data_IF_484929980704
#
_entry.id   IF_484929980704
#
_cell.length_a   1.000
_cell.length_b   1.000
_cell.length_c   1.000
_cell.angle_alpha   90.00
_cell.angle_beta   90.00
_cell.angle_gamma   90.00
#
_symmetry.space_group_name_H-M   'P 1'
#
loop_
_entity.id
_entity.type
_entity.pdbx_description
1 polymer ?
#
# COMPACT_ATOMS: atom_id res chain seq x y z
N UNK A 1 33.48 -4.66 4.22
CA UNK A 1 33.68 -4.74 2.85
C UNK A 1 32.02 -5.67 2.22
N UNK A 2 31.49 -4.68 1.30
CA UNK A 2 30.22 -5.44 0.88
C UNK A 2 30.09 -6.49 -0.21
N UNK A 3 30.34 -7.54 -0.03
CA UNK A 3 30.12 -8.83 -0.45
C UNK A 3 29.08 -8.79 -1.63
N UNK A 4 29.82 -8.93 -3.06
CA UNK A 4 29.13 -8.97 -4.57
C UNK A 4 27.94 -9.69 -4.20
N UNK A 5 27.02 -9.47 -5.15
CA UNK A 5 25.78 -9.83 -5.35
C UNK A 5 25.80 -11.37 -6.54
N UNK A 6 25.03 -12.62 -5.53
CA UNK A 6 25.12 -13.66 -6.48
C UNK A 6 23.89 -14.37 -6.89
N UNK A 7 24.14 -15.14 -7.65
CA UNK A 7 22.39 -16.13 -7.83
C UNK A 7 22.95 -17.41 -7.75
N UNK A 8 21.94 -17.48 -7.16
CA UNK A 8 22.25 -19.50 -6.86
C UNK A 8 20.98 -20.13 -7.20
N UNK A 9 20.47 -21.36 -7.94
CA UNK A 9 18.88 -21.91 -8.42
C UNK A 9 17.98 -21.71 -7.00
N UNK A 10 16.93 -20.72 -7.24
CA UNK A 10 15.83 -20.34 -6.18
C UNK A 10 16.36 -19.09 -5.41
N UNK A 11 17.63 -18.69 -5.25
CA UNK A 11 18.06 -18.12 -4.54
C UNK A 11 18.96 -16.65 -5.17
N UNK A 12 18.30 -15.31 -4.89
CA UNK A 12 19.41 -14.35 -5.13
C UNK A 12 20.22 -13.39 -4.23
N UNK A 13 20.87 -13.86 -3.74
CA UNK A 13 21.99 -13.16 -2.64
C UNK A 13 22.74 -11.65 -3.22
N UNK A 14 21.90 -10.41 -2.43
CA UNK A 14 22.45 -9.17 -2.08
C UNK A 14 23.21 -9.05 -1.14
N UNK A 15 24.58 -8.67 -1.57
CA UNK A 15 25.86 -8.32 -0.53
C UNK A 15 25.59 -6.48 -0.48
N UNK A 16 25.08 -6.56 1.32
CA UNK A 16 24.88 -4.46 1.02
C UNK A 16 25.00 -4.56 2.88
N UNK A 17 25.24 -3.69 3.24
CA UNK A 17 25.07 -3.65 4.81
C UNK A 17 23.90 -3.59 5.34
N UNK A 18 23.58 -4.15 6.52
CA UNK A 18 22.21 -4.14 6.85
C UNK A 18 22.04 -3.65 8.73
N UNK A 19 22.35 -2.11 9.05
CA UNK A 19 21.58 -1.91 10.55
C UNK A 19 21.25 -2.69 11.06
N UNK A 20 21.68 -3.12 12.40
CA UNK A 20 20.97 -4.25 13.68
C UNK A 20 19.97 -3.70 13.69
N UNK A 21 18.97 -2.28 13.53
CA UNK A 21 17.52 -2.12 13.87
C UNK A 21 17.00 -2.25 13.01
N UNK A 22 17.44 -2.79 11.59
CA UNK A 22 16.14 -3.64 10.22
C UNK A 22 16.29 -4.76 10.50
N UNK A 23 17.12 -5.28 11.53
CA UNK A 23 17.07 -7.29 11.33
C UNK A 23 15.99 -7.12 12.22
N UNK A 24 14.89 -8.20 12.26
CA UNK A 24 14.22 -8.72 13.63
C UNK A 24 14.51 -10.48 13.49
N UNK A 25 14.13 -10.83 14.50
CA UNK A 25 13.93 -12.21 14.38
C UNK A 25 12.33 -12.90 14.46
N UNK A 26 12.36 -13.31 13.71
CA UNK A 26 10.88 -14.68 13.00
C UNK A 26 11.30 -15.85 13.09
N UNK A 27 10.92 -16.15 14.68
CA UNK A 27 11.25 -18.17 14.88
C UNK A 27 12.54 -18.35 14.84
N UNK A 28 13.62 -17.39 15.00
CA UNK A 28 14.53 -18.40 15.48
C UNK A 28 15.78 -17.93 13.79
N UNK A 29 14.95 -17.07 13.34
CA UNK A 29 15.31 -16.55 11.75
C UNK A 29 15.88 -15.34 11.60
N UNK A 30 17.02 -14.74 11.44
CA UNK A 30 17.23 -13.11 11.29
C UNK A 30 16.39 -12.32 9.83
N UNK A 31 15.25 -11.71 9.86
CA UNK A 31 14.84 -11.56 8.73
C UNK A 31 15.27 -9.84 8.63
N UNK A 32 15.15 -9.09 7.59
CA UNK A 32 14.36 -7.75 7.37
C UNK A 32 13.05 -7.17 7.87
N UNK A 33 13.37 -6.41 8.83
CA UNK A 33 12.16 -5.44 9.42
C UNK A 33 11.00 -5.50 8.61
N UNK A 34 9.62 -5.34 8.67
CA UNK A 34 8.63 -4.80 7.32
C UNK A 34 8.74 -3.31 6.62
N UNK A 35 9.40 -2.85 7.17
CA UNK A 35 9.80 -1.45 6.47
C UNK A 35 10.75 -1.54 5.68
N UNK A 36 11.78 -2.03 5.95
CA UNK A 36 13.40 -2.21 5.22
C UNK A 36 12.67 -2.91 3.94
N UNK A 37 12.20 -4.46 4.32
CA UNK A 37 11.11 -5.36 3.23
C UNK A 37 10.84 -4.51 2.28
N UNK A 38 10.06 -3.98 2.78
CA UNK A 38 8.57 -2.97 1.97
C UNK A 38 9.50 -1.86 1.31
N UNK A 39 10.84 -1.08 1.65
CA UNK A 39 11.55 0.10 1.02
C UNK A 39 12.64 -1.08 0.21
N UNK A 40 12.77 -2.12 -0.06
CA UNK A 40 14.02 -3.26 -0.96
C UNK A 40 12.87 -3.03 -1.94
N UNK A 41 11.59 -3.82 -2.09
CA UNK A 41 10.99 -4.01 -2.84
C UNK A 41 10.24 -3.33 -3.38
N UNK A 42 10.46 -1.97 -2.83
CA UNK A 42 9.51 -0.38 -3.77
C UNK A 42 10.51 -0.16 -4.92
N UNK A 43 11.75 0.08 -4.55
CA UNK A 43 12.72 0.45 -5.72
C UNK A 43 12.82 -0.39 -6.46
N UNK A 44 12.77 0.81 -7.70
CA UNK A 44 12.95 0.39 -8.87
C UNK A 44 11.24 -0.07 -9.68
N UNK A 45 9.91 0.45 -8.63
CA UNK A 45 9.61 -0.36 -9.37
C UNK A 45 8.65 1.31 -9.91
N UNK A 46 7.04 1.46 -10.71
CA UNK A 46 6.18 2.49 -10.67
C UNK A 46 6.04 2.92 -9.38
N UNK A 47 5.91 4.21 -9.62
CA UNK A 47 4.76 4.82 -8.66
C UNK A 47 4.04 4.23 -8.05
N UNK A 48 2.82 3.60 -8.86
CA UNK A 48 1.68 2.91 -8.56
C UNK A 48 2.28 1.59 -7.67
N UNK A 49 2.78 1.09 -7.80
CA UNK A 49 3.82 -0.45 -7.50
C UNK A 49 4.31 -0.20 -6.36
N UNK A 50 4.93 0.75 -6.19
CA UNK A 50 5.54 1.08 -4.86
C UNK A 50 4.55 1.60 -3.76
N UNK A 51 3.39 2.36 -4.01
CA UNK A 51 2.36 2.86 -3.25
C UNK A 51 1.81 1.17 -2.59
N UNK A 52 1.42 0.48 -3.67
CA UNK A 52 1.19 -0.62 -3.32
C UNK A 52 1.75 -1.56 -2.28
N UNK A 53 3.38 -1.54 -2.56
CA UNK A 53 4.13 -2.56 -1.51
C UNK A 53 4.22 -1.33 -0.07
N UNK A 54 3.91 -0.20 0.40
CA UNK A 54 4.33 0.53 0.87
C UNK A 54 3.19 0.47 1.55
N UNK A 55 1.57 0.40 1.59
CA UNK A 55 -0.13 0.33 1.97
C UNK A 55 -0.01 -0.61 2.24
N UNK A 56 0.54 -1.96 1.93
CA UNK A 56 0.63 -3.26 2.11
C UNK A 56 1.40 -3.67 3.75
N UNK A 57 2.52 -2.83 3.58
CA UNK A 57 3.61 -2.27 4.38
C UNK A 57 2.93 -1.84 6.26
N UNK A 58 2.19 -0.74 5.88
CA UNK A 58 1.80 -0.14 6.71
C UNK A 58 0.20 -1.10 7.17
N UNK A 59 -0.17 -1.92 6.27
CA UNK A 59 -1.28 -2.85 6.98
C UNK A 59 -0.74 -4.33 7.83
N UNK A 60 0.19 -4.08 7.79
CA UNK A 60 1.32 -5.49 8.19
C UNK A 60 1.68 -5.00 9.57
N UNK A 61 2.00 -3.31 9.77
CA UNK A 61 2.54 -2.47 10.90
C UNK A 61 1.32 -2.15 12.12
N UNK A 62 -0.13 -2.06 11.06
CA UNK A 62 -0.58 -1.58 11.77
C UNK A 62 -1.81 -3.18 12.74
N UNK A 63 -1.13 -3.98 12.20
CA UNK A 63 -1.86 -5.81 12.38
C UNK A 63 -0.77 -5.95 13.86
N UNK A 64 0.71 -5.73 13.84
CA UNK A 64 1.61 -5.80 14.62
C UNK A 64 1.35 -4.76 15.58
N UNK A 65 0.60 -4.18 15.63
CA UNK A 65 -0.21 -2.91 16.75
C UNK A 65 -1.60 -3.23 17.41
N UNK A 66 -1.62 -4.62 17.12
CA UNK A 66 -3.11 -4.86 17.45
C UNK A 66 -4.32 -4.41 16.95
N UNK A 67 -3.93 -3.66 15.97
CA UNK A 67 -5.19 -2.77 15.27
C UNK A 67 -6.06 -4.09 14.40
N UNK A 68 -7.12 -4.09 14.24
CA UNK A 68 -7.96 -4.70 13.41
C UNK A 68 -8.36 -4.09 12.13
N UNK A 69 -7.29 -4.42 10.75
CA UNK A 69 -7.29 -4.06 9.77
C UNK A 69 -8.56 -3.25 8.86
N UNK A 70 -10.20 -4.09 9.58
CA UNK A 70 -11.61 -3.51 9.20
C UNK A 70 -11.74 -2.06 9.72
N UNK A 71 -11.23 -1.55 10.95
CA UNK A 71 -11.38 -0.42 11.71
C UNK A 71 -10.69 0.62 11.16
N UNK A 72 -9.88 0.75 9.95
CA UNK A 72 -8.80 1.34 9.62
C UNK A 72 -9.54 1.91 8.18
N UNK A 73 -10.98 1.65 7.82
CA UNK A 73 -11.88 2.25 7.13
C UNK A 73 -12.78 2.99 7.87
N UNK A 74 -13.36 2.85 9.11
CA UNK A 74 -14.37 3.25 9.63
C UNK A 74 -14.03 4.15 10.88
N UNK A 75 -12.83 4.25 10.97
CA UNK A 75 -11.97 5.17 11.88
C UNK A 75 -11.14 6.13 11.48
N UNK A 76 -11.23 7.55 10.94
CA UNK A 76 -10.09 8.29 10.26
C UNK A 76 -8.98 8.48 11.15
N UNK A 77 -9.08 8.87 12.42
CA UNK A 77 -7.97 8.99 13.49
C UNK A 77 -7.07 7.95 13.29
N UNK A 78 -7.52 6.70 13.76
CA UNK A 78 -6.71 5.59 13.61
C UNK A 78 -5.97 5.19 12.20
N UNK A 79 -6.75 5.57 11.38
CA UNK A 79 -6.13 5.62 10.12
C UNK A 79 -5.21 5.96 10.08
N UNK A 80 -5.38 7.69 10.68
CA UNK A 80 -4.45 8.72 10.40
C UNK A 80 -3.29 8.20 11.34
N UNK A 81 -3.40 8.14 12.40
CA UNK A 81 -2.44 7.33 12.92
C UNK A 81 -1.28 5.96 12.82
N UNK A 82 -1.94 5.21 12.41
CA UNK A 82 -1.15 4.26 11.53
C UNK A 82 -0.80 4.59 10.18
N UNK A 83 -1.16 5.52 9.86
CA UNK A 83 -0.66 5.83 8.73
C UNK A 83 0.75 6.74 8.83
N UNK A 84 1.11 7.88 9.95
CA UNK A 84 2.16 8.46 10.46
C UNK A 84 3.21 7.71 11.11
N UNK A 85 2.58 6.36 11.99
CA UNK A 85 3.32 5.37 12.43
C UNK A 85 4.32 4.73 11.22
N UNK A 86 3.86 3.80 10.09
CA UNK A 86 4.26 3.52 8.94
C UNK A 86 5.11 4.26 8.43
N UNK A 87 4.97 5.53 7.90
CA UNK A 87 5.63 7.15 7.61
C UNK A 87 6.91 6.50 8.21
N UNK A 88 6.96 6.96 9.22
CA UNK A 88 7.82 6.88 10.21
C UNK A 88 9.16 5.97 10.28
N UNK A 89 8.46 4.64 10.55
CA UNK A 89 9.21 3.46 10.22
C UNK A 89 9.97 3.31 8.67
N UNK A 90 9.22 3.51 7.66
CA UNK A 90 9.68 3.36 6.48
C UNK A 90 10.89 4.52 6.38
N UNK A 91 10.14 6.01 6.55
CA UNK A 91 11.47 6.77 6.40
C UNK A 91 12.44 6.79 7.12
N UNK A 92 12.45 6.00 8.42
CA UNK A 92 13.70 5.60 9.22
C UNK A 92 14.53 3.98 8.31
N UNK A 93 13.87 3.28 7.15
CA UNK A 93 14.48 2.32 6.87
C UNK A 93 14.93 3.21 5.08
N UNK A 94 14.12 4.27 4.99
CA UNK A 94 14.58 4.79 3.67
C UNK A 94 16.17 5.59 4.21
N UNK A 95 16.68 5.93 4.86
CA UNK A 95 17.28 6.86 5.48
C UNK A 95 18.63 6.22 5.25
N UNK A 96 18.52 4.79 5.54
CA UNK A 96 19.48 3.67 5.60
C UNK A 96 20.27 3.49 3.93
N UNK A 97 18.80 3.65 2.96
CA UNK A 97 19.51 3.42 1.51
C UNK A 97 18.88 4.57 0.31
N UNK A 98 19.08 5.46 1.13
CA UNK A 98 18.64 6.84 0.27
C UNK A 98 19.67 7.18 -0.91
N UNK A 99 20.95 6.46 -0.79
CA UNK A 99 22.09 6.59 -1.87
C UNK A 99 22.17 5.28 -2.80
N UNK A 100 20.86 4.67 -3.01
CA UNK A 100 21.51 3.52 -3.22
C UNK A 100 20.22 3.67 -4.46
N UNK A 101 20.83 2.92 -5.71
CA UNK A 101 20.07 3.25 -7.11
C UNK A 101 18.78 3.07 -7.09
N UNK A 102 17.68 4.07 -7.67
CA UNK A 102 16.07 3.29 -7.69
C UNK A 102 15.60 3.85 -6.51
N UNK A 103 16.06 4.46 -5.71
CA UNK A 103 15.57 4.50 -4.44
C UNK A 103 14.46 6.29 -4.13
N UNK A 104 14.31 6.43 -5.37
CA UNK A 104 14.24 7.97 -5.77
C UNK A 104 12.53 7.81 -5.87
N UNK A 105 11.70 7.04 -6.28
CA UNK A 105 10.40 6.10 -6.22
C UNK A 105 9.79 6.10 -5.24
N UNK A 106 11.01 5.53 -3.82
CA UNK A 106 10.40 5.59 -2.29
C UNK A 106 10.16 6.44 -1.60
N UNK A 107 11.11 7.63 -1.77
CA UNK A 107 10.75 8.86 -1.30
C UNK A 107 9.79 9.56 -1.73
N UNK A 108 9.51 9.24 -2.84
CA UNK A 108 7.58 10.05 -3.66
C UNK A 108 6.95 9.42 -3.10
N UNK A 109 7.03 8.09 -2.64
CA UNK A 109 5.64 6.86 -2.35
C UNK A 109 5.33 6.75 -1.02
N UNK A 110 6.38 7.08 -0.19
CA UNK A 110 6.07 7.30 1.49
C UNK A 110 5.09 8.18 1.90
N UNK A 111 4.97 9.42 1.11
CA UNK A 111 3.57 10.06 1.17
C UNK A 111 2.65 10.18 1.18
N UNK A 112 2.07 9.47 0.22
CA UNK A 112 0.93 8.69 -0.60
C UNK A 112 0.76 7.35 0.11
N UNK A 113 1.17 6.60 1.05
CA UNK A 113 1.15 5.82 1.54
C UNK A 113 -0.43 5.80 2.04
N UNK A 114 -1.32 4.25 2.22
CA UNK A 114 -2.78 4.89 3.11
C UNK A 114 -2.80 3.24 3.39
N UNK A 115 -3.18 2.94 4.24
CA UNK A 115 -3.53 1.52 4.77
C UNK A 115 -5.18 1.07 5.16
N UNK A 116 -6.02 2.14 4.65
CA UNK A 116 -7.06 1.88 4.20
C UNK A 116 -7.23 1.13 3.12
N UNK A 117 -6.36 0.97 2.02
CA UNK A 117 -6.32 0.55 0.89
C UNK A 117 -6.12 -1.45 0.88
N UNK A 118 -7.11 -1.88 0.96
CA UNK A 118 -6.98 -3.44 0.93
C UNK A 118 -6.64 -4.29 -0.30
N UNK A 119 -6.60 -3.49 -1.06
CA UNK A 119 -6.12 -4.09 -2.13
C UNK A 119 -4.96 -3.33 -3.59
N UNK A 120 -3.98 -4.43 -4.19
CA UNK A 120 -3.41 -3.49 -4.74
C UNK A 120 -4.19 -2.95 -6.55
N UNK A 121 -5.36 -3.43 -6.23
CA UNK A 121 -6.67 -3.00 -7.58
C UNK A 121 -6.37 -1.10 -6.57
N UNK A 122 -7.42 -0.93 -5.44
CA UNK A 122 -7.47 -0.05 -4.78
C UNK A 122 -6.20 0.94 -4.82
N UNK A 123 -5.17 0.85 -4.41
CA UNK A 123 -3.95 1.41 -4.16
C UNK A 123 -3.22 1.90 -5.74
N UNK A 124 -3.81 1.55 -6.79
CA UNK A 124 -2.91 1.63 -8.07
C UNK A 124 -4.02 2.66 -8.53
N UNK A 125 -5.50 2.27 -8.48
CA UNK A 125 -6.40 3.21 -8.53
C UNK A 125 -6.26 4.82 -8.21
N UNK A 126 -6.02 4.51 -6.64
CA UNK A 126 -6.18 6.17 -5.98
C UNK A 126 -4.72 6.62 -6.56
N UNK A 127 -3.45 5.91 -6.65
CA UNK A 127 -2.36 6.81 -7.30
C UNK A 127 -2.89 7.19 -8.74
N UNK A 128 -3.63 6.52 -9.99
CA UNK A 128 -4.18 7.01 -11.41
C UNK A 128 -5.35 8.22 -11.02
N UNK A 129 -6.12 7.66 -10.32
CA UNK A 129 -7.22 9.24 -10.13
C UNK A 129 -6.27 10.24 -9.58
N UNK A 130 -4.91 10.12 -8.57
CA UNK A 130 -4.09 11.71 -8.29
C UNK A 130 -3.76 11.67 -8.72
N UNK A 131 -3.16 11.35 -9.63
CA UNK A 131 -2.15 11.88 -11.20
C UNK A 131 -2.65 12.19 -12.24
N UNK A 132 -3.99 12.47 -12.39
CA UNK A 132 -5.23 12.60 -13.31
C UNK A 132 -5.81 14.24 -13.09
N UNK A 133 -6.02 14.35 -14.11
CA UNK A 133 -7.02 16.21 -14.00
C UNK A 133 -8.28 15.96 -13.34
N UNK A 134 -8.52 14.64 -12.67
CA UNK A 134 -9.68 14.62 -11.91
C UNK A 134 -9.64 14.94 -10.10
N UNK A 135 -10.54 15.56 -9.45
CA UNK A 135 -10.30 15.75 -8.37
C UNK A 135 -10.12 14.43 -7.41
N UNK A 136 -9.46 15.24 -6.52
CA UNK A 136 -8.91 13.63 -5.22
C UNK A 136 -9.95 13.53 -4.61
N UNK A 137 -10.54 12.12 -5.01
CA UNK A 137 -11.58 11.80 -4.37
C UNK A 137 -11.32 10.90 -2.54
N UNK A 138 -12.08 11.32 -2.00
CA UNK A 138 -12.62 10.84 -0.22
C UNK A 138 -12.18 9.17 -0.96
N UNK A 139 -12.09 8.66 0.63
CA UNK A 139 -11.51 7.11 0.23
C UNK A 139 -11.81 6.45 1.45
N UNK A 140 -12.42 5.36 1.26
CA UNK A 140 -12.75 4.53 2.31
C UNK A 140 -14.08 5.21 3.10
N UNK A 141 -15.38 5.28 2.31
CA UNK A 141 -16.07 6.71 2.47
C UNK A 141 -17.90 5.90 3.52
N UNK A 142 -18.29 5.98 4.51
CA UNK A 142 -19.48 5.18 4.45
C UNK A 142 -20.73 5.75 3.89
N UNK A 143 -21.39 4.97 3.04
CA UNK A 143 -22.72 5.69 2.34
C UNK A 143 -23.48 4.23 2.95
N UNK A 144 -24.76 4.79 3.31
CA UNK A 144 -25.78 4.08 4.18
C UNK A 144 -26.34 4.08 2.79
N UNK A 145 -26.78 2.87 2.41
CA UNK A 145 -28.37 2.07 2.04
C UNK A 145 -29.34 2.38 1.94
N UNK A 146 -30.22 2.23 1.32
CA UNK A 146 -31.84 2.47 1.39
C UNK A 146 -32.33 1.91 2.29
N UNK A 147 -31.65 0.53 2.75
CA UNK A 147 -32.39 -1.10 3.87
C UNK A 147 -31.89 -0.36 5.10
N UNK A 148 -30.57 1.09 5.04
CA UNK A 148 -30.26 1.35 6.54
C UNK A 148 -28.68 0.50 6.58
N UNK A 149 -28.58 -0.58 5.77
CA UNK A 149 -26.66 -1.07 5.73
C UNK A 149 -25.87 -0.06 5.50
N UNK A 150 -24.73 0.04 5.94
CA UNK A 150 -23.44 0.71 6.09
C UNK A 150 -22.88 0.37 4.96
N UNK A 151 -22.37 0.36 3.83
CA UNK A 151 -21.35 0.11 2.91
C UNK A 151 -20.25 1.51 2.70
N UNK A 152 -18.67 0.71 2.12
CA UNK A 152 -17.87 1.52 2.18
C UNK A 152 -17.25 1.33 0.90
N UNK A 153 -17.25 3.01 0.28
CA UNK A 153 -16.91 2.72 -0.98
C UNK A 153 -15.88 3.19 -1.19
N UNK A 154 -14.67 2.67 -1.90
CA UNK A 154 -13.82 3.01 -2.33
C UNK A 154 -12.87 4.34 -2.54
N UNK A 155 -14.13 4.70 -3.34
CA UNK A 155 -13.88 6.43 -4.01
C UNK A 155 -15.04 7.32 -3.69
N UNK A 156 -15.03 8.29 -3.29
CA UNK A 156 -16.54 9.41 -3.39
C UNK A 156 -15.84 10.39 -3.71
N UNK A 157 -16.50 11.20 -4.73
CA UNK A 157 -16.76 12.70 -5.04
C UNK A 157 -18.03 13.62 -4.62
N UNK A 158 -17.53 13.88 -3.37
CA UNK A 158 -18.71 14.66 -2.81
C UNK A 158 -19.67 15.92 -4.08
N UNK A 159 -18.99 16.54 -4.46
CA UNK A 159 -19.05 17.44 -5.44
C UNK A 159 -20.14 16.78 -6.73
N UNK A 160 -19.70 15.97 -7.22
CA UNK A 160 -20.25 15.15 -8.04
C UNK A 160 -21.30 14.26 -8.13
N UNK A 161 -21.55 13.85 -6.83
CA UNK A 161 -22.17 12.50 -6.42
C UNK A 161 -22.05 11.42 -7.25
N UNK A 162 -20.66 11.38 -7.23
CA UNK A 162 -19.99 9.63 -7.65
C UNK A 162 -19.71 8.97 -6.87
N UNK A 163 -20.10 7.76 -6.89
CA UNK A 163 -19.02 6.69 -5.79
C UNK A 163 -17.96 5.69 -6.88
N UNK A 164 -17.06 5.36 -6.98
CA UNK A 164 -16.39 4.56 -7.27
C UNK A 164 -15.58 3.76 -6.78
N UNK A 165 -15.98 2.15 -7.77
CA UNK A 165 -15.78 1.00 -7.11
C UNK A 165 -14.40 0.41 -7.80
N UNK A 166 -13.17 -0.16 -6.86
CA UNK A 166 -12.01 -0.95 -7.55
C UNK A 166 -11.66 -2.11 -7.62
N UNK A 167 -13.62 -2.64 -8.40
CA UNK A 167 -13.56 -4.12 -8.48
C UNK A 167 -12.51 -4.64 -9.69
N UNK A 168 -12.01 -5.87 -9.10
CA UNK A 168 -11.84 -6.87 -10.17
C UNK A 168 -12.79 -7.80 -11.03
N UNK A 169 -12.07 -7.39 -12.42
CA UNK A 169 -13.14 -8.40 -13.88
C UNK A 169 -13.06 -9.51 -12.87
N UNK A 170 -12.91 -10.49 -12.13
CA UNK A 170 -13.17 -11.85 -11.55
C UNK A 170 -14.55 -11.65 -10.68
N UNK A 171 -14.78 -11.04 -10.52
CA UNK A 171 -15.80 -10.64 -9.61
C UNK A 171 -17.38 -10.73 -11.01
N UNK A 172 -16.93 -10.61 -11.81
CA UNK A 172 -17.71 -10.33 -13.07
C UNK A 172 -18.19 -11.43 -13.87
N UNK A 173 -17.48 -12.08 -14.06
CA UNK A 173 -16.95 -13.67 -14.94
C UNK A 173 -15.85 -12.89 -16.03
N UNK A 174 -15.73 -13.89 -16.81
CA UNK A 174 -14.97 -13.66 -18.07
C UNK A 174 -16.35 -13.17 -19.16
N UNK A 175 -17.26 -12.53 -18.80
CA UNK A 175 -18.07 -12.77 -20.28
C UNK A 175 -17.94 -11.19 -20.15
N UNK A 176 -17.35 -10.52 -21.27
CA UNK A 176 -17.15 -8.78 -21.34
C UNK A 176 -18.40 -7.87 -21.24
N UNK A 177 -19.36 -8.82 -21.80
CA UNK A 177 -20.98 -8.53 -21.98
C UNK A 177 -21.78 -7.87 -20.57
N UNK A 178 -21.39 -8.87 -19.52
CA UNK A 178 -21.95 -8.75 -18.57
C UNK A 178 -20.95 -7.66 -17.67
N UNK A 179 -20.09 -7.31 -17.79
CA UNK A 179 -19.27 -5.96 -17.06
C UNK A 179 -20.16 -4.39 -17.39
N UNK A 180 -20.24 -4.62 -18.92
CA UNK A 180 -20.92 -3.62 -19.43
C UNK A 180 -22.45 -3.49 -18.93
N UNK A 181 -22.97 -4.21 -18.79
CA UNK A 181 -24.57 -4.21 -17.89
C UNK A 181 -24.53 -3.94 -16.79
N UNK A 182 -23.58 -4.09 -16.11
CA UNK A 182 -23.54 -3.42 -14.76
C UNK A 182 -23.30 -2.65 -14.10
N UNK A 183 -22.25 -1.63 -15.15
CA UNK A 183 -22.25 -0.61 -15.35
C UNK A 183 -23.12 0.44 -15.67
N UNK A 184 -23.79 0.08 -15.71
CA UNK A 184 -25.33 1.11 -16.52
C UNK A 184 -26.36 1.40 -15.12
#
# INVERSE_FOLDING_TARGET
PDRPDRAEVGVRVHGSRLPRRQIEDLDGLPVTSVARSAVDVARGRSIEDAVVVLDSAARVLAVRAGVELRRLRHDEDLRASCAEHARAELWAAYRAVRRWPFTVVVRSAIPLLDPASESPLESRSRIRVMSSELPTPRIAVPVVGASGTTYYADFVWDEWRVIGEADGTAKYGEDPVSVRTRLR
#
